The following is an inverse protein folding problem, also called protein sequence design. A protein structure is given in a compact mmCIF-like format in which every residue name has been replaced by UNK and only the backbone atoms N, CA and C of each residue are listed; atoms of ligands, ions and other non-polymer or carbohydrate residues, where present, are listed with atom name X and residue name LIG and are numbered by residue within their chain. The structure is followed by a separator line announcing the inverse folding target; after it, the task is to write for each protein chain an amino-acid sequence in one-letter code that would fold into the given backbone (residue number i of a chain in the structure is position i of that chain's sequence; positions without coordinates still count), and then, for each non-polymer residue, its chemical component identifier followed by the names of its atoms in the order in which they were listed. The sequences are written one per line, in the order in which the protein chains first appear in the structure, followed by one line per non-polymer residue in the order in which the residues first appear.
data_IF_045894296886
#
_entry.id   IF_045894296886
#
_cell.length_a   1.000
_cell.length_b   1.000
_cell.length_c   1.000
_cell.angle_alpha   90.00
_cell.angle_beta   90.00
_cell.angle_gamma   90.00
#
_symmetry.space_group_name_H-M   'P 1'
#
loop_
_entity.id
_entity.type
_entity.pdbx_description
1 polymer ?
#
# COMPACT_ATOMS: atom_id res chain seq x y z
N UNK A 1 -20.53 -11.17 -11.89
CA UNK A 1 -19.90 -12.51 -12.14
C UNK A 1 -18.56 -11.46 -12.89
N UNK A 2 -17.30 -11.56 -11.70
CA UNK A 2 -16.14 -11.17 -13.13
C UNK A 2 -15.18 -12.76 -12.87
N UNK A 3 -15.80 -13.85 -14.20
CA UNK A 3 -15.16 -14.77 -14.08
C UNK A 3 -13.67 -14.70 -13.56
N UNK A 4 -13.39 -16.11 -13.07
CA UNK A 4 -11.82 -16.26 -12.69
C UNK A 4 -11.14 -15.68 -13.68
N UNK A 5 -10.46 -14.78 -14.05
CA UNK A 5 -9.49 -14.34 -15.30
C UNK A 5 -8.54 -15.69 -15.41
N UNK A 6 -8.68 -16.36 -16.40
CA UNK A 6 -7.88 -17.60 -16.91
C UNK A 6 -6.66 -17.12 -16.97
N UNK A 7 -5.84 -17.63 -16.24
CA UNK A 7 -4.44 -16.84 -15.71
C UNK A 7 -3.58 -17.16 -17.34
N UNK A 8 -3.60 -15.82 -18.02
CA UNK A 8 -3.16 -16.14 -19.60
C UNK A 8 -1.48 -16.25 -19.18
N UNK A 9 -1.17 -17.63 -19.54
CA UNK A 9 0.71 -17.60 -20.08
C UNK A 9 1.06 -16.83 -20.48
N UNK A 10 0.64 -15.56 -21.61
CA UNK A 10 1.70 -14.55 -22.51
C UNK A 10 1.39 -13.29 -21.07
N UNK A 11 0.78 -13.19 -20.06
CA UNK A 11 0.51 -12.16 -19.03
C UNK A 11 1.45 -12.68 -18.46
N UNK A 12 1.56 -14.13 -17.95
CA UNK A 12 2.45 -14.56 -16.76
C UNK A 12 4.09 -14.36 -17.43
N UNK A 13 4.40 -14.91 -18.43
CA UNK A 13 5.39 -14.46 -19.34
C UNK A 13 6.07 -12.68 -19.16
N UNK A 14 5.09 -11.67 -19.94
CA UNK A 14 5.20 -11.04 -20.12
C UNK A 14 6.00 -9.95 -18.49
N UNK A 15 4.79 -10.46 -17.48
CA UNK A 15 5.45 -10.34 -16.12
C UNK A 15 7.02 -10.40 -15.97
N UNK A 16 6.86 -11.73 -15.97
CA UNK A 16 8.13 -12.80 -15.63
C UNK A 16 9.30 -11.19 -16.47
N UNK A 17 9.58 -11.22 -17.53
CA UNK A 17 10.09 -10.93 -18.37
C UNK A 17 10.81 -8.95 -17.83
N UNK A 18 9.41 -8.39 -17.55
CA UNK A 18 9.23 -6.85 -17.10
C UNK A 18 9.93 -6.90 -15.85
N UNK A 19 9.25 -7.84 -14.39
CA UNK A 19 10.15 -8.00 -13.25
C UNK A 19 11.57 -8.09 -13.51
N UNK A 20 12.08 -8.91 -14.64
CA UNK A 20 13.38 -9.49 -14.65
C UNK A 20 14.23 -7.87 -15.17
N UNK A 21 14.17 -7.37 -15.74
CA UNK A 21 14.17 -5.95 -16.61
C UNK A 21 14.36 -4.95 -15.86
N UNK A 22 13.37 -5.02 -14.98
CA UNK A 22 13.40 -3.78 -13.46
C UNK A 22 14.23 -4.25 -12.70
N UNK A 23 14.80 -5.41 -12.31
CA UNK A 23 15.45 -6.10 -11.42
C UNK A 23 16.93 -5.25 -11.52
N UNK A 24 17.31 -5.74 -12.81
CA UNK A 24 18.75 -5.65 -13.45
C UNK A 24 19.20 -3.89 -13.68
N UNK A 25 17.61 -3.32 -14.39
CA UNK A 25 18.21 -1.93 -14.64
C UNK A 25 18.54 -1.33 -13.07
N UNK A 26 17.43 -1.09 -12.22
CA UNK A 26 17.48 -0.78 -10.87
C UNK A 26 19.04 -1.39 -10.06
N UNK A 27 19.44 -2.34 -10.44
CA UNK A 27 20.74 -2.69 -10.30
C UNK A 27 21.68 -2.04 -10.42
N UNK A 28 22.08 -1.93 -11.80
CA UNK A 28 23.03 -1.24 -12.84
C UNK A 28 22.79 0.05 -12.55
N UNK A 29 21.68 0.78 -12.37
CA UNK A 29 21.42 2.30 -12.74
C UNK A 29 22.26 2.63 -11.04
N UNK A 30 21.85 1.65 -9.43
CA UNK A 30 22.24 2.74 -8.34
C UNK A 30 23.60 2.01 -8.13
N UNK A 31 24.35 1.17 -8.83
CA UNK A 31 25.83 0.65 -9.04
C UNK A 31 26.68 1.86 -9.90
N UNK A 32 26.27 2.07 -11.06
CA UNK A 32 26.57 3.38 -11.81
C UNK A 32 26.97 5.17 -11.28
N UNK A 33 25.94 5.41 -10.34
CA UNK A 33 25.09 6.70 -9.86
C UNK A 33 26.06 6.54 -8.04
N UNK A 34 26.49 5.11 -7.25
CA UNK A 34 26.06 5.41 -5.86
C UNK A 34 26.81 3.82 -5.66
N UNK A 35 28.06 3.89 -6.04
CA UNK A 35 28.45 2.37 -5.66
C UNK A 35 28.63 1.66 -4.73
N UNK A 36 28.98 2.94 -3.53
CA UNK A 36 28.97 2.71 -2.14
C UNK A 36 28.10 2.40 -1.32
N UNK A 37 26.74 2.99 -1.84
CA UNK A 37 25.70 2.98 -0.95
C UNK A 37 24.33 1.79 -1.60
N UNK A 38 24.76 1.45 -2.99
CA UNK A 38 23.56 1.48 -3.99
C UNK A 38 22.76 -0.06 -3.53
N UNK A 39 23.68 -0.74 -2.63
CA UNK A 39 22.98 -2.01 -2.05
C UNK A 39 21.31 -2.11 -1.34
N UNK A 40 21.22 -0.63 -0.70
CA UNK A 40 19.86 -0.10 0.32
C UNK A 40 18.71 0.13 -1.11
N UNK A 41 18.76 1.00 -1.77
CA UNK A 41 18.14 1.06 -3.25
C UNK A 41 17.69 0.15 -4.15
N UNK A 42 18.65 -0.90 -4.22
CA UNK A 42 18.62 -2.18 -5.32
C UNK A 42 17.48 -2.75 -4.41
N UNK A 43 18.13 -3.41 -3.29
CA UNK A 43 16.83 -4.23 -2.23
C UNK A 43 15.50 -3.15 -2.42
N UNK A 44 15.64 -2.31 -2.13
CA UNK A 44 14.22 -1.64 -2.48
C UNK A 44 13.34 -1.94 -3.18
N UNK A 45 14.29 -1.82 -4.44
CA UNK A 45 13.51 -1.63 -5.80
C UNK A 45 13.36 -3.16 -6.33
N UNK A 46 14.26 -4.04 -5.59
CA UNK A 46 13.69 -5.64 -6.00
C UNK A 46 12.02 -5.98 -5.64
N UNK A 47 11.84 -5.59 -4.04
CA UNK A 47 10.63 -5.47 -3.36
C UNK A 47 9.67 -4.98 -3.60
N UNK A 48 10.02 -4.04 -4.38
CA UNK A 48 9.16 -2.72 -4.71
C UNK A 48 8.39 -3.27 -6.19
N UNK A 49 9.37 -4.03 -6.99
CA UNK A 49 8.83 -4.67 -8.56
C UNK A 49 8.20 -6.21 -8.08
N UNK A 50 8.43 -6.92 -7.16
CA UNK A 50 7.79 -7.98 -7.06
C UNK A 50 6.78 -7.83 -6.17
N UNK A 51 6.17 -6.88 -5.54
CA UNK A 51 5.27 -6.66 -4.89
C UNK A 51 4.26 -5.82 -6.01
N UNK A 52 4.45 -4.75 -6.59
CA UNK A 52 3.96 -3.91 -7.78
C UNK A 52 3.36 -5.41 -8.83
N UNK A 53 4.63 -6.28 -9.21
CA UNK A 53 4.18 -7.58 -10.14
C UNK A 53 3.14 -8.37 -9.28
N UNK A 54 2.81 -8.95 -8.31
CA UNK A 54 2.20 -9.43 -7.75
C UNK A 54 0.57 -8.30 -7.57
N UNK A 55 0.65 -7.32 -7.25
CA UNK A 55 -0.37 -6.66 -7.61
C UNK A 55 -1.31 -6.52 -8.49
N UNK A 56 -0.40 -6.01 -9.60
CA UNK A 56 -0.82 -5.77 -11.00
C UNK A 56 -1.41 -7.35 -11.89
N UNK A 57 -0.89 -8.45 -11.17
CA UNK A 57 -1.42 -9.51 -11.91
C UNK A 57 -2.71 -10.28 -10.97
N UNK A 58 -2.93 -10.17 -9.82
CA UNK A 58 -4.04 -9.73 -8.77
C UNK A 58 -5.38 -9.02 -9.09
N UNK A 59 -4.90 -7.83 -10.15
CA UNK A 59 -5.55 -6.62 -11.05
C UNK A 59 -5.87 -5.95 -10.02
N UNK A 60 -5.52 -5.92 -8.34
CA UNK A 60 -5.88 -4.97 -8.02
C UNK A 60 -5.14 -3.44 -8.61
N UNK A 61 -6.08 -2.37 -8.35
CA UNK A 61 -5.11 -1.42 -8.84
C UNK A 61 -4.51 -0.62 -8.39
N UNK A 62 -3.05 -0.24 -9.19
CA UNK A 62 -2.08 0.83 -7.94
C UNK A 62 -2.91 1.55 -7.70
N UNK A 63 -2.40 1.78 -5.70
CA UNK A 63 -2.71 2.76 -4.81
C UNK A 63 -4.22 2.97 -4.25
N UNK A 64 -5.34 1.73 -4.89
CA UNK A 64 -6.65 2.03 -5.08
C UNK A 64 -7.03 0.62 -4.23
N UNK A 65 -7.97 1.13 -3.22
CA UNK A 65 -8.55 -0.07 -2.27
C UNK A 65 -9.25 -1.30 -3.04
N UNK A 66 -9.41 -1.01 -4.68
CA UNK A 66 -10.31 -1.98 -5.58
C UNK A 66 -11.35 -2.38 -5.54
N UNK A 67 -11.83 -1.95 -3.98
CA UNK A 67 -13.44 -2.20 -3.75
C UNK A 67 -14.00 -0.57 -4.20
N UNK A 68 -13.86 0.18 -4.33
CA UNK A 68 -14.62 1.31 -4.66
C UNK A 68 -13.92 2.55 -5.87
N UNK A 69 -14.56 2.67 -6.83
CA UNK A 69 -14.22 3.21 -7.82
C UNK A 69 -13.88 4.74 -7.64
N UNK A 70 -12.40 5.27 -7.39
CA UNK A 70 -12.34 6.71 -6.38
C UNK A 70 -12.33 7.60 -8.23
N UNK A 71 -12.64 9.00 -7.29
CA UNK A 71 -12.57 10.02 -8.20
C UNK A 71 -11.53 10.27 -8.65
N UNK A 72 -11.80 10.53 -10.18
CA UNK A 72 -10.63 10.28 -10.87
C UNK A 72 -8.96 11.54 -10.41
N UNK A 73 -9.78 12.63 -10.21
CA UNK A 73 -8.65 13.32 -9.55
C UNK A 73 -8.07 13.68 -8.28
N UNK A 74 -8.85 13.14 -7.48
CA UNK A 74 -7.95 12.19 -6.23
C UNK A 74 -7.04 11.51 -6.35
N UNK A 75 -6.86 10.60 -7.39
CA UNK A 75 -6.09 9.45 -7.89
C UNK A 75 -5.20 10.30 -8.82
N UNK A 76 -5.54 10.93 -9.16
CA UNK A 76 -4.04 12.15 -10.32
C UNK A 76 -3.32 12.72 -9.42
N UNK A 77 -3.98 13.39 -8.60
CA UNK A 77 -3.00 14.04 -7.54
C UNK A 77 -2.44 13.15 -6.35
N UNK A 78 -3.05 11.98 -5.83
CA UNK A 78 -1.98 11.10 -5.20
C UNK A 78 -1.21 10.48 -5.93
N UNK A 79 -0.92 10.13 -7.38
CA UNK A 79 0.34 9.76 -8.20
C UNK A 79 1.00 10.68 -8.44
N UNK A 80 0.69 11.85 -9.09
CA UNK A 80 1.62 13.29 -8.75
C UNK A 80 2.07 13.20 -7.50
N UNK A 81 1.70 13.24 -6.49
CA UNK A 81 2.71 13.42 -5.07
C UNK A 81 3.54 12.79 -5.01
N UNK A 82 3.01 11.29 -5.05
CA UNK A 82 3.70 9.73 -4.86
C UNK A 82 4.71 9.71 -6.07
N UNK A 83 5.00 9.73 -7.31
CA UNK A 83 6.19 10.00 -7.88
C UNK A 83 6.55 11.75 -7.89
N UNK A 84 6.48 12.74 -7.66
CA UNK A 84 7.28 13.74 -7.66
C UNK A 84 8.44 13.97 -6.14
N UNK A 85 7.37 12.69 -5.38
CA UNK A 85 8.25 12.58 -4.27
C UNK A 85 9.09 11.63 -3.87
N UNK A 86 8.94 10.37 -4.65
CA UNK A 86 9.99 9.75 -5.02
C UNK A 86 11.20 9.93 -5.89
N UNK A 87 10.76 10.77 -7.22
CA UNK A 87 11.90 11.00 -7.83
C UNK A 87 12.72 11.98 -7.09
N UNK A 88 11.94 13.13 -6.28
CA UNK A 88 13.15 13.70 -5.40
C UNK A 88 13.88 13.20 -4.28
N UNK A 89 13.19 12.34 -3.67
CA UNK A 89 13.95 11.39 -2.35
C UNK A 89 14.79 10.38 -3.10
N UNK A 90 14.89 9.73 -4.34
CA UNK A 90 16.06 9.40 -5.07
C UNK A 90 17.14 10.16 -5.88
N UNK A 91 16.79 11.39 -5.98
CA UNK A 91 17.90 12.38 -6.91
C UNK A 91 18.38 13.42 -5.65
N UNK A 92 17.39 13.64 -4.81
CA UNK A 92 18.80 13.52 -3.17
C UNK A 92 19.19 13.08 -2.51
N UNK A 93 19.08 11.46 -2.94
CA UNK A 93 20.13 10.46 -2.60
C UNK A 93 21.45 10.22 -3.16
N UNK A 94 20.90 10.31 -4.29
CA UNK A 94 21.91 10.38 -5.86
C UNK A 94 22.98 11.18 -5.82
N UNK A 95 22.38 12.31 -5.94
CA UNK A 95 22.87 13.79 -6.25
C UNK A 95 23.03 14.74 -5.48
N UNK A 96 22.10 15.39 -4.92
CA UNK A 96 21.84 16.87 -4.55
C UNK A 96 22.36 16.96 -2.92
N UNK A 97 22.01 16.06 -2.53
CA UNK A 97 22.50 15.80 -1.05
C UNK A 97 22.12 16.83 0.11
N UNK A 98 20.66 17.92 -0.31
CA UNK A 98 20.27 18.39 0.08
C UNK A 98 19.62 18.30 1.55
N UNK A 99 18.94 17.35 1.40
CA UNK A 99 17.89 16.81 2.66
C UNK A 99 18.30 15.51 2.88
N UNK A 100 19.62 15.07 2.99
CA UNK A 100 20.21 14.02 3.30
C UNK A 100 20.93 13.71 4.96
N UNK A 101 19.92 12.97 5.78
CA UNK A 101 20.29 12.32 7.04
C UNK A 101 21.82 11.43 7.59
N UNK A 102 22.50 12.12 6.70
CA UNK A 102 23.78 11.46 6.26
C UNK A 102 24.32 10.80 7.97
N UNK A 103 24.31 10.97 9.36
CA UNK A 103 24.79 9.77 10.17
C UNK A 103 24.04 9.62 10.87
N UNK A 104 22.96 8.93 10.37
CA UNK A 104 21.70 8.10 10.12
C UNK A 104 22.17 7.03 9.46
N UNK A 105 22.84 7.05 8.55
CA UNK A 105 23.26 5.84 7.70
C UNK A 105 24.06 4.62 8.49
N UNK A 106 23.59 3.54 8.27
CA UNK A 106 22.49 2.88 7.12
C UNK A 106 21.45 2.48 8.14
N UNK A 107 21.00 2.65 9.33
CA UNK A 107 20.28 2.53 9.89
C UNK A 107 18.96 2.80 10.14
N UNK A 108 18.67 4.08 9.13
CA UNK A 108 17.41 4.65 8.95
C UNK A 108 17.17 3.96 7.51
N UNK A 109 18.06 3.97 6.61
CA UNK A 109 17.40 3.33 5.52
C UNK A 109 16.68 2.11 5.34
N UNK A 110 17.66 1.12 6.18
CA UNK A 110 17.05 -0.37 7.13
C UNK A 110 16.01 0.12 7.80
N UNK A 111 15.92 0.62 8.64
CA UNK A 111 14.58 0.99 9.23
C UNK A 111 13.15 1.63 8.16
N UNK A 112 13.48 1.96 6.95
CA UNK A 112 12.61 2.34 5.82
C UNK A 112 12.07 0.91 5.00
N UNK A 113 13.51 0.36 5.19
CA UNK A 113 13.01 -1.03 4.27
C UNK A 113 11.95 -2.00 5.07
N UNK A 114 12.77 -2.22 6.22
CA UNK A 114 11.13 -3.14 7.55
C UNK A 114 10.02 -2.17 6.97
N UNK A 115 10.45 -0.79 7.28
CA UNK A 115 8.83 -0.36 7.56
C UNK A 115 7.90 -0.73 6.14
N UNK A 116 8.71 -0.34 4.73
CA UNK A 116 7.73 -1.00 3.59
C UNK A 116 7.78 -2.28 3.46
N UNK A 117 8.50 -3.45 4.20
CA UNK A 117 8.42 -4.43 3.54
C UNK A 117 6.62 -5.03 4.55
N UNK A 118 6.91 -4.37 5.90
CA UNK A 118 5.57 -4.35 6.80
C UNK A 118 4.39 -3.87 5.83
N UNK A 119 4.53 -2.58 5.19
CA UNK A 119 3.21 -2.22 3.95
C UNK A 119 3.16 -2.90 2.98
N UNK A 120 4.02 -3.65 2.13
CA UNK A 120 3.66 -4.55 1.42
C UNK A 120 3.07 -5.82 2.02
N UNK A 121 3.43 -6.02 3.12
CA UNK A 121 2.66 -7.33 3.71
C UNK A 121 1.37 -7.38 3.94
N UNK A 122 1.37 -5.82 4.88
CA UNK A 122 -0.35 -5.72 5.10
C UNK A 122 -1.24 -5.19 3.78
N UNK A 123 -0.61 -4.99 2.71
CA UNK A 123 -1.73 -5.04 1.31
C UNK A 123 -1.82 -6.18 0.82
N UNK A 124 -0.59 -7.09 0.42
CA UNK A 124 -1.08 -8.24 0.18
C UNK A 124 -1.84 -9.21 0.83
N UNK A 125 -1.88 -8.96 2.43
CA UNK A 125 -2.69 -9.68 3.48
C UNK A 125 -4.26 -9.40 2.91
N UNK A 126 -4.33 -8.04 2.99
CA UNK A 126 -5.35 -7.44 2.35
C UNK A 126 -6.19 -7.71 1.27
N UNK A 127 -4.84 -8.06 0.44
CA UNK A 127 -5.80 -8.30 -1.10
C UNK A 127 -6.26 -9.90 -1.25
N UNK A 128 -5.57 -10.93 -0.76
CA UNK A 128 -5.74 -12.21 -0.65
C UNK A 128 -6.81 -12.26 -0.02
N UNK A 129 -7.02 -11.60 1.32
CA UNK A 129 -8.25 -11.67 2.40
C UNK A 129 -9.18 -11.36 1.31
N UNK A 130 -9.44 -10.32 0.48
CA UNK A 130 -10.72 -9.97 -0.25
C UNK A 130 -10.57 -10.91 -1.49
N UNK A 131 -9.93 -11.67 -2.09
CA UNK A 131 -10.12 -12.28 -3.45
C UNK A 131 -10.87 -13.24 -3.08
N UNK A 132 -10.54 -13.88 -1.80
CA UNK A 132 -11.72 -15.06 -1.33
C UNK A 132 -13.06 -14.96 -0.59
N UNK A 133 -13.15 -13.23 -0.85
CA UNK A 133 -14.69 -12.96 -0.08
C UNK A 133 -15.44 -12.43 -1.45
N UNK A 134 -17.11 -12.96 -0.76
CA UNK A 134 -17.60 -12.50 -1.91
C UNK A 134 -18.43 -10.85 -2.15
N UNK A 135 -17.87 -10.58 -3.38
CA UNK A 135 -18.04 -9.46 -3.68
C UNK A 135 -19.08 -8.45 -3.32
N UNK A 136 -20.62 -9.28 -3.17
CA UNK A 136 -21.85 -8.55 -2.38
C UNK A 136 -22.11 -8.21 -1.15
N UNK A 137 -21.32 -8.53 0.03
CA UNK A 137 -21.03 -8.35 1.27
C UNK A 137 -19.96 -7.51 1.89
N UNK A 138 -19.84 -6.81 3.01
CA UNK A 138 -19.33 -6.08 3.45
C UNK A 138 -18.20 -7.16 4.41
N UNK A 139 -17.81 -6.93 4.07
CA UNK A 139 -15.96 -7.93 4.78
C UNK A 139 -15.60 -7.25 5.63
N UNK A 140 -15.92 -7.50 7.05
CA UNK A 140 -15.59 -7.62 8.36
C UNK A 140 -14.58 -8.48 8.96
N UNK A 141 -14.13 -9.31 8.58
CA UNK A 141 -13.05 -10.02 8.70
C UNK A 141 -11.93 -9.93 8.67
N UNK A 142 -10.70 -10.55 9.53
CA UNK A 142 -9.23 -10.70 9.28
C UNK A 142 -8.64 -8.98 9.58
N UNK A 143 -7.76 -8.56 8.63
CA UNK A 143 -7.54 -7.46 9.12
C UNK A 143 -8.60 -6.37 9.02
N UNK A 144 -9.36 -6.15 8.36
CA UNK A 144 -10.90 -5.93 8.03
C UNK A 144 -12.33 -5.71 9.95
N UNK A 145 -11.40 -6.69 10.85
CA UNK A 145 -11.77 -6.69 11.98
C UNK A 145 -11.43 -5.89 13.35
N UNK A 146 -9.59 -5.51 12.53
CA UNK A 146 -8.94 -4.82 13.47
C UNK A 146 -9.48 -3.02 13.50
N UNK A 147 -9.18 -2.93 12.12
CA UNK A 147 -9.27 -1.53 11.39
C UNK A 147 -10.11 -1.45 10.29
N UNK A 148 -10.70 -0.25 9.83
CA UNK A 148 -11.32 0.50 8.69
C UNK A 148 -10.62 0.04 7.35
N UNK A 149 -9.60 0.63 7.28
CA UNK A 149 -8.95 0.72 6.06
C UNK A 149 -7.65 0.01 6.05
N UNK A 150 -7.42 -1.13 6.24
CA UNK A 150 -5.60 -2.11 6.71
C UNK A 150 -5.34 -1.51 5.36
N UNK A 151 -5.88 -2.42 4.09
CA UNK A 151 -4.95 -1.48 2.91
C UNK A 151 -4.08 -0.42 2.77
N UNK A 152 -5.06 1.00 3.39
CA UNK A 152 -4.41 2.42 3.26
C UNK A 152 -3.62 2.40 4.57
N UNK A 153 -3.75 1.82 5.81
CA UNK A 153 -2.11 1.57 6.64
C UNK A 153 -0.94 0.77 6.26
N UNK A 154 -0.83 0.12 5.39
CA UNK A 154 -0.08 -0.34 4.27
C UNK A 154 0.80 0.52 3.18
N UNK A 155 -0.36 1.51 2.72
CA UNK A 155 0.01 2.50 2.35
C UNK A 155 0.84 3.65 2.47
N UNK A 156 0.25 3.65 3.96
CA UNK A 156 1.04 5.12 4.68
C UNK A 156 2.57 4.47 4.93
N UNK A 157 2.76 3.14 5.33
CA UNK A 157 3.94 2.62 5.89
C UNK A 157 4.63 2.97 4.89
N UNK A 158 4.22 2.55 3.66
CA UNK A 158 5.03 2.64 2.40
C UNK A 158 5.28 4.31 1.81
N UNK A 159 4.82 5.16 2.26
CA UNK A 159 4.71 6.39 1.62
C UNK A 159 5.65 7.03 2.31
N UNK A 160 5.42 6.85 3.79
CA UNK A 160 6.60 7.17 5.11
C UNK A 160 8.16 6.35 4.74
N UNK A 161 8.06 5.28 4.60
CA UNK A 161 9.26 4.58 4.19
C UNK A 161 10.48 4.83 3.12
N UNK A 162 9.46 5.50 1.74
CA UNK A 162 10.51 5.96 0.75
C UNK A 162 11.48 7.17 1.26
N UNK A 163 11.18 8.11 1.86
CA UNK A 163 12.02 9.01 2.00
C UNK A 163 12.74 8.49 3.30
N UNK A 164 12.44 7.65 4.18
CA UNK A 164 13.07 7.10 5.20
C UNK A 164 14.79 5.74 4.22
N UNK A 165 14.14 5.29 3.41
CA UNK A 165 15.03 4.29 2.77
C UNK A 165 16.42 5.04 1.80
N UNK A 166 15.82 6.44 1.70
CA UNK A 166 16.63 7.63 0.76
C UNK A 166 16.98 8.52 1.64
N UNK A 167 17.12 8.76 3.02
CA UNK A 167 17.78 9.41 3.85
C UNK A 167 17.23 10.75 3.73
N UNK A 168 15.81 11.20 3.30
CA UNK A 168 15.52 12.43 2.75
C UNK A 168 14.48 12.97 4.04
N UNK A 169 15.04 14.06 4.78
CA UNK A 169 13.92 14.41 5.61
C UNK A 169 12.95 15.51 5.11
N UNK A 170 13.16 16.12 4.15
CA UNK A 170 11.93 16.22 3.23
C UNK A 170 11.05 15.71 2.54
N UNK A 171 11.33 14.92 1.84
CA UNK A 171 10.65 13.58 1.41
C UNK A 171 9.71 13.26 2.81
N UNK A 172 10.15 12.89 4.08
CA UNK A 172 9.68 12.78 5.13
C UNK A 172 8.16 13.67 5.66
N UNK A 173 9.13 15.23 5.76
CA UNK A 173 8.04 15.77 5.77
C UNK A 173 6.67 15.87 4.77
N UNK A 174 7.10 16.33 3.24
CA UNK A 174 5.99 15.79 3.29
C UNK A 174 5.26 14.80 2.84
N UNK A 175 5.60 13.71 2.92
CA UNK A 175 4.80 12.25 2.89
C UNK A 175 3.90 12.47 4.21
N UNK A 176 4.38 13.43 5.47
CA UNK A 176 3.37 13.29 7.11
C UNK A 176 2.81 14.13 6.53
N UNK A 177 2.85 15.43 5.60
CA UNK A 177 1.57 16.42 5.79
C UNK A 177 0.73 16.24 4.34
N UNK A 178 1.26 15.94 3.21
CA UNK A 178 0.68 15.48 2.15
C UNK A 178 0.42 14.33 1.97
N UNK A 179 1.23 13.23 2.24
CA UNK A 179 0.40 11.80 1.69
C UNK A 179 -0.29 11.75 3.10
N UNK A 180 -0.53 12.08 4.31
CA UNK A 180 -1.80 11.55 5.22
C UNK A 180 -3.04 12.43 4.62
N UNK A 181 -2.70 13.45 4.14
CA UNK A 181 -3.88 14.19 3.87
C UNK A 181 -4.44 13.36 2.62
N UNK A 182 -4.23 13.34 1.75
CA UNK A 182 -4.40 12.61 0.56
C UNK A 182 -4.94 11.35 0.54
N UNK A 183 -4.01 10.38 1.93
CA UNK A 183 -4.75 9.17 1.89
C UNK A 183 -6.45 9.42 2.74
N UNK A 184 -6.31 10.19 3.76
CA UNK A 184 -7.58 10.57 4.52
C UNK A 184 -8.53 10.78 3.93
N UNK A 185 -8.33 11.77 3.11
CA UNK A 185 -9.29 12.16 1.84
C UNK A 185 -9.88 11.40 1.22
N UNK A 186 -8.58 9.97 0.52
CA UNK A 186 -9.59 8.66 -0.22
C UNK A 186 -10.14 7.80 0.73
N UNK A 187 -9.51 7.48 1.96
CA UNK A 187 -10.26 6.98 2.75
C UNK A 187 -11.78 7.17 3.44
N UNK A 188 -11.88 8.58 3.07
CA UNK A 188 -13.83 9.02 3.24
C UNK A 188 -14.55 9.16 2.27
N UNK A 189 -13.72 9.49 0.90
CA UNK A 189 -14.29 8.93 0.02
C UNK A 189 -14.89 7.65 -0.03
N UNK A 190 -14.15 6.94 0.36
CA UNK A 190 -14.13 5.22 0.34
C UNK A 190 -15.25 4.87 1.31
N UNK A 191 -15.33 5.58 2.20
CA UNK A 191 -16.52 5.42 3.60
C UNK A 191 -17.71 6.03 2.93
N UNK A 192 -17.62 6.95 2.55
CA UNK A 192 -18.97 7.29 1.61
C UNK A 192 -19.67 6.27 0.47
N UNK A 193 -18.81 5.86 -0.09
CA UNK A 193 -19.58 4.98 -1.17
C UNK A 193 -19.58 3.52 -0.18
N UNK A 194 -19.40 2.85 0.73
CA UNK A 194 -19.51 1.66 1.66
C UNK A 194 -20.60 2.24 2.55
N UNK A 195 -20.92 3.74 3.05
CA UNK A 195 -22.17 3.92 3.79
C UNK A 195 -23.57 3.98 2.85
N UNK A 196 -23.09 4.69 1.50
CA UNK A 196 -24.26 4.28 0.36
C UNK A 196 -24.45 2.92 0.22
N UNK A 197 -23.93 1.95 -0.21
CA UNK A 197 -23.94 0.90 -0.97
C UNK A 197 -23.76 -0.14 0.52
N UNK A 198 -23.82 -0.23 1.30
CA UNK A 198 -24.14 -1.04 2.42
C UNK A 198 -25.32 -0.41 4.01
N UNK A 199 -25.48 0.51 3.89
CA UNK A 199 -26.33 1.43 4.41
C UNK A 199 -26.15 0.82 6.20
N UNK A 200 -27.61 0.62 6.78
CA UNK A 200 -27.11 0.16 8.42
C UNK A 200 -26.26 -0.28 8.77
N UNK A 201 -25.56 -1.45 7.82
CA UNK A 201 -24.63 -2.85 7.96
C UNK A 201 -23.66 -1.88 8.19
N UNK A 202 -22.75 -1.06 7.59
CA UNK A 202 -21.86 0.09 7.46
C UNK A 202 -21.83 0.59 8.53
N UNK A 203 -22.92 1.68 9.11
CA UNK A 203 -22.85 2.43 10.21
C UNK A 203 -22.45 1.19 11.66
N UNK A 204 -23.28 0.37 11.58
CA UNK A 204 -22.98 -0.49 12.21
C UNK A 204 -21.79 -1.11 12.80
N UNK A 205 -20.80 -1.08 11.60
CA UNK A 205 -19.46 -1.60 11.65
C UNK A 205 -18.84 -0.54 11.92
N UNK A 206 -19.04 0.68 11.40
CA UNK A 206 -18.38 2.07 11.82
C UNK A 206 -18.27 1.98 13.29
N UNK A 207 -19.11 1.37 14.35
CA UNK A 207 -19.83 1.81 15.41
C UNK A 207 -18.17 1.08 16.54
N UNK A 208 -17.89 -0.19 15.64
CA UNK A 208 -17.38 -1.48 16.27
C UNK A 208 -15.56 -1.12 15.96
N UNK A 209 -15.28 -1.11 14.62
CA UNK A 209 -14.01 -0.57 14.32
C UNK A 209 -13.55 0.36 14.20
N UNK A 210 -12.48 0.54 14.49
CA UNK A 210 -11.17 1.63 14.65
C UNK A 210 -11.24 2.10 13.19
N UNK A 211 -11.35 3.51 12.57
CA UNK A 211 -11.20 4.03 11.41
C UNK A 211 -10.09 3.82 10.66
N UNK A 212 -8.39 3.52 11.03
CA UNK A 212 -6.92 3.40 10.40
C UNK A 212 -6.20 2.34 11.67
N UNK A 213 -6.28 3.28 12.79
CA UNK A 213 -4.93 2.43 13.89
C UNK A 213 -5.92 1.41 14.38
N UNK A 214 -5.25 0.10 14.23
CA UNK A 214 -5.85 -1.59 14.32
C UNK A 214 -5.97 -1.59 16.32
N UNK A 215 -6.74 -1.70 16.54
CA UNK A 215 -7.07 -2.25 17.74
C UNK A 215 -6.94 -4.07 17.49
N UNK A 216 -5.66 -4.57 18.11
CA UNK A 216 -4.76 -5.50 18.27
C UNK A 216 -5.63 -6.51 19.55
N UNK A 217 -6.53 -6.11 20.16
CA UNK A 217 -7.14 -6.76 21.31
C UNK A 217 -8.45 -7.65 20.47
N UNK A 218 -8.86 -6.91 19.09
CA UNK A 218 -9.57 -7.80 18.62
C UNK A 218 -9.43 -9.10 17.20
N UNK A 219 -8.43 -9.11 17.32
CA UNK A 219 -7.63 -10.44 16.95
C UNK A 219 -7.93 -11.58 17.38
N UNK A 220 -7.91 -11.84 19.02
CA UNK A 220 -8.24 -12.55 20.52
C UNK A 220 -9.79 -13.00 20.69
N UNK A 221 -10.64 -12.54 19.91
CA UNK A 221 -11.89 -12.02 20.58
C UNK A 221 -12.71 -13.52 19.35
N UNK A 222 -13.00 -14.18 20.00
CA UNK A 222 -13.87 -15.54 19.65
C UNK A 222 -14.80 -15.24 18.52
N UNK A 223 -14.96 -15.50 17.16
CA UNK A 223 -15.93 -14.98 16.32
C UNK A 223 -17.40 -15.10 17.01
N UNK A 224 -17.90 -13.64 17.10
CA UNK A 224 -19.23 -13.95 17.68
C UNK A 224 -20.15 -14.66 16.47
N UNK A 225 -21.37 -15.42 16.97
CA UNK A 225 -22.00 -16.90 16.58
C UNK A 225 -22.63 -15.52 15.95
N UNK A 226 -22.88 -15.51 14.54
CA UNK A 226 -24.01 -14.70 13.35
C UNK A 226 -24.78 -14.98 13.98
N UNK A 227 -25.79 -14.23 14.56
CA UNK A 227 -27.32 -14.76 14.98
C UNK A 227 -27.98 -14.90 13.48
N UNK A 228 -28.08 -16.17 13.36
CA UNK A 228 -29.07 -16.68 12.09
C UNK A 228 -30.51 -15.94 12.35
N UNK A 229 -30.82 -15.26 11.66
CA UNK A 229 -32.39 -14.53 11.70
C UNK A 229 -33.38 -14.90 12.28
N UNK A 230 -34.22 -15.02 13.01
CA UNK A 230 -35.17 -15.44 12.78
C UNK A 230 -36.34 -14.17 12.47
N UNK A 231 -36.24 -13.94 11.09
CA UNK A 231 -37.57 -13.56 10.51
C UNK A 231 -38.84 -14.68 10.50
N UNK A 232 -39.54 -14.49 10.85
CA UNK A 232 -41.09 -15.07 11.08
C UNK A 232 -41.59 -13.76 11.18
#
# INVERSE_FOLDING_TARGET
MKSAKKLNFWRLVWTLFVTWYFINFSRNFFNSLTSDKAQIPVVFFIILVLWMTLEYYFASPFFQSGIVVMHGWLKLFFSLFFYVMAIYSITDYVSLNWTQVSFAYPYLNIAGLIVFALGVLIRLATLFHLLNQPQNKLVRSGLFNVCRHPRYLGTLLQIIAIPLIFSSYLGLIASLIFGLLLIYLEMQAEEQVLSKQYKDEYIEYQKHVPFLFPNLERLSRPKAKTSSGKRK
#
